data_IF_877095085431
#
_entry.id   IF_877095085431
#
_cell.length_a   1.000
_cell.length_b   1.000
_cell.length_c   1.000
_cell.angle_alpha   90.00
_cell.angle_beta   90.00
_cell.angle_gamma   90.00
#
_symmetry.space_group_name_H-M   'P 1'
#
loop_
_entity.id
_entity.type
_entity.pdbx_description
1 polymer ?
#
# COMPACT_ATOMS: atom_id res chain seq x y z
N UNK A 1 15.55 22.72 -9.98
CA UNK A 1 14.55 22.40 -8.52
C UNK A 1 14.39 20.94 -9.10
N UNK A 2 14.82 20.11 -7.91
CA UNK A 2 14.79 18.69 -7.79
C UNK A 2 13.57 18.16 -7.47
N UNK A 3 12.41 17.65 -8.54
CA UNK A 3 11.29 16.96 -7.99
C UNK A 3 12.13 15.47 -7.24
N UNK A 4 11.74 15.68 -6.07
CA UNK A 4 11.33 14.69 -5.03
C UNK A 4 10.95 13.28 -6.11
N UNK A 5 11.35 11.75 -5.99
CA UNK A 5 10.82 10.54 -5.88
C UNK A 5 9.92 9.80 -5.01
N UNK A 6 8.65 9.92 -5.02
CA UNK A 6 7.36 9.55 -4.15
C UNK A 6 7.57 8.10 -3.72
N UNK A 7 7.84 7.59 -2.77
CA UNK A 7 8.31 6.48 -2.50
C UNK A 7 6.85 6.16 -1.65
N UNK A 8 6.34 5.19 -2.59
CA UNK A 8 4.61 4.72 -2.15
C UNK A 8 4.51 3.39 -2.43
N UNK A 9 4.25 3.05 -1.07
CA UNK A 9 3.58 1.73 -0.90
C UNK A 9 2.18 1.00 -1.38
N UNK A 10 2.49 -0.14 -1.75
CA UNK A 10 1.61 -0.44 -2.73
C UNK A 10 0.96 -1.76 -1.74
N UNK A 11 -0.04 -2.29 -1.80
CA UNK A 11 -0.77 -3.31 -1.79
C UNK A 11 -1.33 -4.07 -2.78
N UNK A 12 -2.11 -5.42 -2.67
CA UNK A 12 -2.35 -6.50 -3.69
C UNK A 12 -3.23 -6.05 -4.73
N UNK A 13 -3.89 -5.17 -4.10
CA UNK A 13 -5.61 -4.67 -5.02
C UNK A 13 -4.95 -3.78 -5.54
N UNK A 14 -3.76 -3.06 -5.78
CA UNK A 14 -3.01 -1.51 -7.23
C UNK A 14 -2.81 -3.30 -8.21
N UNK A 15 -1.70 -4.00 -7.75
CA UNK A 15 -1.29 -4.75 -8.58
C UNK A 15 -2.97 -5.89 -9.27
N UNK A 16 -3.89 -6.92 -8.54
CA UNK A 16 -4.61 -7.83 -8.70
C UNK A 16 -5.77 -7.07 -9.59
N UNK A 17 -5.77 -5.12 -9.34
CA UNK A 17 -6.79 -4.71 -9.50
C UNK A 17 -6.61 -4.91 -11.42
N UNK A 18 -5.49 -4.88 -11.64
CA UNK A 18 -5.12 -4.43 -13.49
C UNK A 18 -5.95 -5.08 -13.95
N UNK A 19 -6.43 -6.67 -13.36
CA UNK A 19 -7.02 -7.22 -14.40
C UNK A 19 -8.69 -7.76 -13.67
N UNK A 20 -9.36 -6.76 -13.04
CA UNK A 20 -10.91 -6.95 -12.41
C UNK A 20 -11.08 -5.97 -13.36
N UNK A 21 -12.94 -6.79 -13.44
CA UNK A 21 -13.83 -6.36 -14.66
C UNK A 21 -14.60 -5.00 -14.15
N UNK A 22 -14.30 -4.03 -12.95
CA UNK A 22 -14.44 -2.60 -12.86
C UNK A 22 -13.62 -1.84 -14.12
N UNK A 23 -13.53 -0.11 -13.18
CA UNK A 23 -12.61 1.10 -14.01
C UNK A 23 -11.25 0.32 -13.06
N UNK A 24 -11.16 -0.13 -12.16
CA UNK A 24 -9.39 -0.13 -11.67
C UNK A 24 -8.24 -0.17 -12.62
N UNK A 25 -8.29 -0.71 -13.75
CA UNK A 25 -7.13 -0.92 -14.74
C UNK A 25 -7.06 0.19 -15.21
N UNK A 26 -8.21 0.96 -15.38
CA UNK A 26 -8.16 2.27 -16.03
C UNK A 26 -7.68 3.13 -15.19
N UNK A 27 -8.11 2.74 -13.62
CA UNK A 27 -7.31 4.20 -12.57
C UNK A 27 -6.23 3.99 -12.15
N UNK A 28 -5.38 2.86 -12.51
CA UNK A 28 -4.62 1.95 -12.14
C UNK A 28 -3.20 2.69 -13.19
N UNK A 29 -3.66 2.33 -14.35
CA UNK A 29 -2.36 2.59 -15.21
C UNK A 29 -1.90 3.38 -15.58
N UNK A 30 -1.91 4.64 -15.19
CA UNK A 30 -1.46 6.16 -15.03
C UNK A 30 -0.33 6.24 -14.14
N UNK A 31 -0.64 5.16 -13.13
CA UNK A 31 0.52 5.13 -11.80
C UNK A 31 1.71 4.03 -12.44
N UNK A 32 1.02 2.79 -12.51
CA UNK A 32 2.18 2.39 -13.29
C UNK A 32 2.71 2.78 -14.42
N UNK A 33 2.36 3.56 -15.34
CA UNK A 33 3.08 4.40 -16.31
C UNK A 33 4.21 5.28 -15.55
N UNK A 34 3.78 5.75 -14.26
CA UNK A 34 4.83 6.28 -13.98
C UNK A 34 5.81 5.71 -13.46
N UNK A 35 5.36 4.40 -12.21
CA UNK A 35 6.81 3.62 -12.00
C UNK A 35 7.78 3.42 -12.70
N UNK A 36 6.96 2.85 -14.07
CA UNK A 36 7.89 2.29 -15.58
C UNK A 36 9.02 3.61 -15.74
N UNK A 37 8.12 5.18 -15.72
CA UNK A 37 9.16 6.27 -15.90
C UNK A 37 10.29 6.46 -14.53
N UNK A 38 9.81 6.09 -13.77
CA UNK A 38 10.55 6.51 -12.60
C UNK A 38 10.48 7.67 -11.98
N UNK A 39 9.59 7.94 -12.15
CA UNK A 39 8.96 8.94 -11.29
C UNK A 39 8.54 9.00 -10.20
N UNK A 40 7.66 7.52 -9.95
CA UNK A 40 7.07 7.30 -8.61
C UNK A 40 8.06 5.72 -8.26
N UNK A 41 8.74 5.46 -7.03
CA UNK A 41 9.23 3.91 -6.79
C UNK A 41 8.21 3.96 -5.66
N UNK A 42 8.12 2.27 -5.85
CA UNK A 42 7.49 1.68 -5.03
C UNK A 42 7.92 0.95 -3.45
N UNK A 43 7.09 0.96 -2.72
CA UNK A 43 7.62 0.31 -1.56
C UNK A 43 6.95 -1.08 -1.53
N UNK A 44 7.43 -2.31 -1.57
CA UNK A 44 7.11 -3.82 -1.58
C UNK A 44 7.34 -4.27 -0.25
N UNK A 45 6.53 -5.37 0.31
CA UNK A 45 6.48 -5.90 1.72
C UNK A 45 6.83 -7.36 1.37
N UNK A 46 7.12 -8.01 2.34
CA UNK A 46 6.73 -9.89 2.36
C UNK A 46 5.31 -9.91 2.36
N UNK A 47 4.47 -9.15 3.19
CA UNK A 47 3.76 -9.10 3.25
C UNK A 47 2.52 -9.54 1.68
N UNK A 48 2.92 -8.21 1.10
CA UNK A 48 2.36 -8.15 0.00
C UNK A 48 3.16 -9.76 -0.98
N UNK A 49 4.39 -9.80 -1.01
CA UNK A 49 4.98 -11.01 -1.80
C UNK A 49 4.28 -12.41 -1.75
N UNK A 50 3.81 -12.54 -0.33
CA UNK A 50 3.51 -13.80 -0.08
C UNK A 50 1.84 -13.60 -0.72
N UNK A 51 0.98 -12.67 -0.19
CA UNK A 51 -0.11 -12.56 -1.10
C UNK A 51 0.20 -12.11 -2.60
N UNK A 52 1.02 -11.97 -3.47
CA UNK A 52 1.24 -12.21 -4.97
C UNK A 52 1.51 -13.49 -5.08
N UNK A 53 2.17 -14.24 -4.32
CA UNK A 53 2.65 -15.62 -4.95
C UNK A 53 1.52 -16.91 -4.62
N UNK A 54 -0.09 -16.52 -3.91
CA UNK A 54 -1.28 -17.31 -3.79
C UNK A 54 -1.73 -16.88 -4.93
N UNK A 55 -1.61 -15.59 -5.70
CA UNK A 55 -2.72 -14.79 -6.68
C UNK A 55 -2.49 -15.58 -8.34
N UNK A 56 -3.37 -15.67 -9.13
CA UNK A 56 -3.36 -16.01 -9.92
C UNK A 56 -1.94 -15.92 -11.30
N UNK A 57 -1.67 -16.92 -11.95
CA UNK A 57 -0.42 -16.58 -12.97
C UNK A 57 -0.49 -15.21 -13.25
N UNK A 58 -1.50 -14.12 -13.94
CA UNK A 58 -1.00 -12.73 -14.48
C UNK A 58 -1.24 -12.16 -13.74
N UNK A 59 -1.51 -12.53 -11.97
CA UNK A 59 -1.31 -11.09 -11.41
C UNK A 59 -0.13 -11.17 -11.04
N UNK A 60 0.97 -12.53 -11.09
CA UNK A 60 2.36 -12.60 -10.78
C UNK A 60 3.01 -12.19 -11.88
N UNK A 61 2.77 -12.13 -12.86
CA UNK A 61 3.85 -12.09 -14.14
C UNK A 61 3.73 -10.54 -14.31
N UNK A 62 2.34 -9.69 -13.69
CA UNK A 62 2.47 -8.74 -13.88
C UNK A 62 3.62 -8.05 -12.85
N UNK A 63 2.85 -8.84 -11.84
CA UNK A 63 4.42 -8.24 -10.40
C UNK A 63 5.41 -8.56 -10.85
N UNK A 64 6.11 -9.31 -11.59
CA UNK A 64 7.28 -9.68 -12.26
C UNK A 64 7.95 -8.58 -13.24
N UNK A 65 7.02 -8.03 -13.92
CA UNK A 65 7.33 -6.78 -14.53
C UNK A 65 7.76 -5.91 -14.57
N UNK A 66 7.38 -5.63 -13.39
CA UNK A 66 7.61 -3.63 -12.49
C UNK A 66 9.11 -3.95 -12.84
N UNK A 67 9.96 -2.83 -13.05
CA UNK A 67 11.62 -2.66 -13.31
C UNK A 67 12.03 -2.78 -12.04
N UNK A 68 13.12 -3.66 -11.25
CA UNK A 68 13.47 -4.11 -9.97
C UNK A 68 13.83 -2.95 -9.39
N UNK A 69 14.63 -1.74 -10.50
CA UNK A 69 15.22 -0.15 -9.66
C UNK A 69 14.11 0.83 -9.48
N UNK A 70 12.79 -0.02 -9.38
CA UNK A 70 11.38 0.92 -9.00
C UNK A 70 11.56 0.35 -7.70
N UNK A 71 11.39 -0.99 -7.66
CA UNK A 71 11.18 -0.96 -6.12
C UNK A 71 12.25 -1.19 -5.44
N UNK A 72 11.59 -0.50 -3.81
CA UNK A 72 12.36 -0.51 -2.39
C UNK A 72 11.59 -1.86 -1.61
N UNK A 73 12.16 -2.94 -1.47
CA UNK A 73 11.91 -4.09 -0.19
C UNK A 73 11.86 -3.67 0.98
N UNK A 74 10.78 -3.78 1.71
CA UNK A 74 10.79 -3.67 3.29
C UNK A 74 10.45 -5.47 3.68
N UNK A 75 10.87 -6.07 4.76
CA UNK A 75 9.91 -6.82 5.61
C UNK A 75 9.36 -6.43 6.47
N UNK A 76 8.43 -6.93 7.43
CA UNK A 76 7.81 -6.89 8.74
C UNK A 76 8.62 -6.79 9.49
N UNK A 77 8.36 -6.54 10.80
CA UNK A 77 9.03 -6.54 11.96
C UNK A 77 8.04 -6.38 12.77
N UNK A 78 8.71 -7.20 14.33
CA UNK A 78 7.96 -7.02 15.63
C UNK A 78 7.24 -5.32 15.69
N UNK A 79 7.96 -4.40 15.36
CA UNK A 79 7.28 -2.97 15.26
C UNK A 79 6.08 -2.62 14.47
N UNK A 80 6.36 -3.05 13.32
CA UNK A 80 5.16 -3.54 12.25
C UNK A 80 4.02 -4.05 12.71
N UNK A 81 4.19 -5.41 13.14
CA UNK A 81 3.23 -6.11 13.48
C UNK A 81 2.61 -5.72 15.18
N UNK A 82 3.80 -5.09 16.04
CA UNK A 82 2.64 -4.54 16.88
C UNK A 82 1.74 -3.27 16.59
N UNK A 83 2.36 -2.54 15.81
CA UNK A 83 1.81 -1.64 15.48
C UNK A 83 0.20 -1.91 14.48
N UNK A 84 0.48 -3.00 13.72
CA UNK A 84 -0.98 -3.88 13.24
C UNK A 84 -1.56 -4.42 14.52
N UNK A 85 -1.17 -5.19 15.43
CA UNK A 85 -2.22 -5.43 16.58
C UNK A 85 -2.66 -4.09 16.86
N UNK A 86 -2.28 -2.94 17.51
CA UNK A 86 -3.02 -1.95 17.85
C UNK A 86 -3.81 -1.36 17.08
N UNK A 87 -4.36 -1.33 15.98
CA UNK A 87 -4.90 -1.21 14.92
C UNK A 87 -6.17 -2.09 15.25
N UNK A 88 -5.78 -2.84 15.87
CA UNK A 88 -7.46 -4.41 15.60
C UNK A 88 -7.63 -4.50 17.60
N UNK A 89 -6.64 -3.66 18.40
CA UNK A 89 -7.17 -3.66 19.68
C UNK A 89 -8.11 -2.06 20.01
N UNK A 90 -7.90 -1.66 19.35
CA UNK A 90 -8.25 0.13 19.29
C UNK A 90 -9.61 -0.05 18.21
N UNK A 91 -10.17 -1.36 17.70
CA UNK A 91 -11.57 -1.81 17.06
C UNK A 91 -11.39 -0.93 15.34
N UNK A 92 -10.35 -0.51 14.77
CA UNK A 92 -10.24 0.07 13.79
C UNK A 92 -10.79 -1.39 12.69
N UNK A 93 -9.80 -1.87 12.48
CA UNK A 93 -10.51 -3.18 11.97
C UNK A 93 -10.71 -4.30 12.47
N UNK A 94 -11.17 -5.53 12.14
CA UNK A 94 -11.07 -6.97 12.99
C UNK A 94 -10.06 -7.57 12.89
N UNK A 95 -9.68 -8.62 13.12
CA UNK A 95 -8.42 -10.07 13.09
C UNK A 95 -9.20 -10.29 11.33
N UNK A 96 -9.84 -10.63 11.01
CA UNK A 96 -9.74 -11.18 9.80
C UNK A 96 -9.41 -10.11 8.93
N UNK A 97 -9.22 -8.61 8.98
CA UNK A 97 -8.61 -7.93 8.10
C UNK A 97 -7.12 -7.73 8.99
N UNK A 98 -6.42 -8.58 9.34
CA UNK A 98 -4.82 -8.19 9.47
C UNK A 98 -4.14 -8.18 8.46
N UNK A 99 -4.21 -8.58 7.59
CA UNK A 99 -3.28 -7.92 6.54
C UNK A 99 -3.30 -6.80 5.97
N UNK A 100 -4.69 -6.43 5.71
CA UNK A 100 -5.18 -4.79 5.45
C UNK A 100 -4.25 -3.91 6.72
N UNK A 101 -3.97 -4.30 8.29
CA UNK A 101 -3.61 -3.61 9.29
C UNK A 101 -2.22 -3.54 8.98
N UNK A 102 -1.38 -4.73 8.23
CA UNK A 102 -0.05 -4.90 8.76
C UNK A 102 0.41 -3.73 6.93
N UNK A 103 -0.28 -4.21 6.09
CA UNK A 103 -0.03 -2.83 5.04
C UNK A 103 -0.03 -1.40 5.66
N UNK A 104 -0.91 -1.30 6.44
CA UNK A 104 -0.59 0.22 6.85
C UNK A 104 0.06 0.72 8.34
N UNK A 105 0.53 -0.16 8.79
CA UNK A 105 1.59 -0.66 9.61
C UNK A 105 2.79 -0.62 9.00
N UNK A 106 3.03 -1.29 8.13
CA UNK A 106 4.21 -1.32 7.27
C UNK A 106 4.87 -0.21 6.37
N UNK A 107 3.82 0.24 6.13
CA UNK A 107 3.75 1.71 5.21
C UNK A 107 4.04 2.93 6.55
N UNK A 108 3.66 2.96 7.54
CA UNK A 108 3.64 3.73 8.64
C UNK A 108 5.29 3.59 8.90
N UNK A 109 6.03 2.33 9.68
CA UNK A 109 7.11 2.10 9.93
C UNK A 109 7.88 2.58 8.81
N UNK A 110 7.68 2.17 7.68
CA UNK A 110 8.55 2.50 6.32
C UNK A 110 8.82 3.99 6.08
N UNK A 111 7.55 4.59 6.77
CA UNK A 111 7.93 6.29 6.16
C UNK A 111 7.59 6.45 5.26
N UNK A 112 6.75 6.09 4.51
CA UNK A 112 5.78 6.15 3.31
C UNK A 112 5.65 7.23 2.97
N UNK A 113 5.73 8.24 1.54
CA UNK A 113 5.00 9.07 1.17
C UNK A 113 3.40 8.93 0.80
N UNK A 114 2.93 8.06 0.53
CA UNK A 114 1.45 7.54 0.31
C UNK A 114 1.31 6.33 0.16
N UNK A 115 0.12 5.43 0.75
CA UNK A 115 -0.16 4.26 0.71
C UNK A 115 -1.16 4.63 -0.64
N UNK A 116 -1.35 3.40 -1.39
CA UNK A 116 -2.28 3.26 -2.59
C UNK A 116 -2.91 2.27 -2.11
N UNK A 117 -4.28 2.26 -2.87
CA UNK A 117 -4.68 1.15 -2.41
C UNK A 117 -6.54 0.53 -3.27
N UNK A 118 -7.14 -0.14 -3.50
CA UNK A 118 -8.61 -0.10 -3.95
C UNK A 118 -9.33 -0.72 -2.81
N UNK A 119 -8.80 -0.67 -1.88
CA UNK A 119 -9.81 -1.28 -0.59
C UNK A 119 -10.05 -0.47 0.40
N UNK A 120 -11.57 -0.27 -0.47
CA UNK A 120 -12.03 1.42 -0.17
C UNK A 120 -12.92 0.63 1.11
N UNK A 121 -13.14 -0.71 1.65
CA UNK A 121 -13.66 -0.75 2.80
C UNK A 121 -13.02 -0.94 3.97
N UNK A 122 -11.80 -1.19 4.77
CA UNK A 122 -10.67 -1.69 5.61
C UNK A 122 -9.80 -0.56 5.28
N UNK A 123 -9.53 0.35 4.31
CA UNK A 123 -8.11 0.96 3.95
C UNK A 123 -8.73 2.58 3.76
N UNK A 124 -8.94 2.48 2.07
CA UNK A 124 -9.09 4.06 1.59
C UNK A 124 -10.97 4.51 2.04
N UNK A 125 -10.92 5.03 3.31
CA UNK A 125 -11.96 5.61 3.77
C UNK A 125 -11.80 6.60 4.42
N UNK A 126 -12.59 7.48 4.78
CA UNK A 126 -12.15 9.01 5.27
C UNK A 126 -12.21 8.53 7.01
N UNK A 127 -13.13 7.75 7.49
CA UNK A 127 -13.32 7.37 9.09
C UNK A 127 -11.62 6.56 8.95
N UNK A 128 -11.57 5.44 8.49
CA UNK A 128 -10.31 4.43 9.11
C UNK A 128 -9.16 5.19 8.52
N UNK A 129 -8.57 6.13 7.29
CA UNK A 129 -7.63 6.80 7.79
C UNK A 129 -7.45 7.75 9.19
N UNK A 130 -8.80 8.68 9.07
CA UNK A 130 -8.61 9.37 10.46
C UNK A 130 -8.27 8.48 11.82
N UNK A 131 -8.39 7.29 11.43
CA UNK A 131 -8.54 6.03 12.69
C UNK A 131 -7.03 5.46 12.82
N UNK A 132 -6.55 5.15 11.68
CA UNK A 132 -5.23 4.64 11.83
C UNK A 132 -3.90 6.21 12.03
N UNK A 133 -4.37 6.79 11.28
CA UNK A 133 -4.01 8.24 11.96
C UNK A 133 -3.69 8.36 13.56
N UNK A 134 -4.66 8.28 14.02
CA UNK A 134 -5.13 9.01 15.07
C UNK A 134 -3.98 7.84 16.11
N UNK A 135 -4.48 6.56 15.31
CA UNK A 135 -2.99 5.68 16.34
C UNK A 135 -1.62 6.21 16.34
N UNK A 136 -1.03 6.26 14.88
CA UNK A 136 0.37 6.85 14.65
C UNK A 136 0.61 8.19 15.05
N UNK A 137 -0.17 9.09 15.37
CA UNK A 137 -0.10 9.84 16.09
C UNK A 137 0.72 10.07 17.55
N UNK A 138 -0.05 9.03 17.92
CA UNK A 138 -0.43 8.63 19.52
C UNK A 138 0.98 7.72 19.53
N UNK A 139 1.38 7.00 18.71
CA UNK A 139 2.75 6.11 19.40
C UNK A 139 3.97 7.05 18.45
N UNK A 140 3.85 8.05 17.63
CA UNK A 140 4.79 9.05 17.39
C UNK A 140 5.45 8.69 16.00
N UNK A 141 4.30 8.08 15.08
CA UNK A 141 4.46 8.01 13.59
C UNK A 141 3.68 9.49 13.13
N UNK A 142 4.46 10.04 12.01
CA UNK A 142 4.06 10.81 10.90
C UNK A 142 2.44 10.09 10.56
N UNK A 143 1.71 11.13 9.79
CA UNK A 143 0.59 11.18 9.66
C UNK A 143 0.93 10.15 8.34
N UNK A 144 0.12 9.02 7.61
CA UNK A 144 0.16 8.36 6.55
C UNK A 144 -0.67 8.89 5.75
N UNK A 145 -0.34 9.32 4.44
CA UNK A 145 -1.11 9.69 3.38
C UNK A 145 -2.05 8.37 2.93
N UNK A 146 -2.85 8.10 2.59
CA UNK A 146 -3.53 6.52 1.32
C UNK A 146 -4.86 7.20 0.87
N UNK A 147 -4.26 6.91 -0.68
CA UNK A 147 -5.15 7.22 -1.71
C UNK A 147 -5.28 6.08 -2.61
N UNK A 148 -6.11 6.27 -3.47
CA UNK A 148 -6.13 5.29 -4.87
C UNK A 148 -5.20 5.16 -5.73
N UNK A 149 -4.78 4.46 -6.64
CA UNK A 149 -3.31 5.07 -7.36
C UNK A 149 -3.73 6.79 -8.27
N UNK A 150 -5.06 6.13 -8.79
CA UNK A 150 -5.14 7.42 -9.93
C UNK A 150 -5.21 8.97 -9.05
N UNK A 151 -5.42 8.57 -7.80
CA UNK A 151 -5.46 10.39 -6.55
C UNK A 151 -3.71 10.65 -6.69
N UNK A 152 -2.70 9.74 -6.85
CA UNK A 152 -1.52 10.27 -6.66
C UNK A 152 -0.82 11.50 -8.11
N UNK A 153 -1.93 10.49 -9.35
CA UNK A 153 -0.83 11.23 -10.22
C UNK A 153 -1.42 12.45 -10.62
N UNK A 154 -2.35 12.88 -10.49
CA UNK A 154 -2.97 14.32 -9.84
C UNK A 154 -1.44 15.52 -9.83
#
# INVERSE_FOLDING_TARGET
MHTRIKRVYVDNSVISGMFDANDHPQRATPFWDAVKKGTIRIIVSDVLEREVERAPQHVREFYRSIPESQIERIESTDESDTLAERYITEGIVTKNSLNDSLHVALASVARADVLVSFNCTHIVTLDRIRQYNAINMLLGYPPIEIRTPDEVIQ
#
